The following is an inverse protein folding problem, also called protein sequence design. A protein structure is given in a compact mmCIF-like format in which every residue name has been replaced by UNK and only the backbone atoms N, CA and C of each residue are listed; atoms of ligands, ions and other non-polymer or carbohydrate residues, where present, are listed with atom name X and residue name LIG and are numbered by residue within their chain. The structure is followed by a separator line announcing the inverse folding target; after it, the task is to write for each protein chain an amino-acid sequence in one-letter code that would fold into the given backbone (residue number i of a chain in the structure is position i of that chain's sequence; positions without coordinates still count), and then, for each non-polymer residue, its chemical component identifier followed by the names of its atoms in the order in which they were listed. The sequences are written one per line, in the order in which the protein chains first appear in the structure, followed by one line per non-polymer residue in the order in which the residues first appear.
data_IF_330226378842
#
_entry.id   IF_330226378842
#
_cell.length_a   1.000
_cell.length_b   1.000
_cell.length_c   1.000
_cell.angle_alpha   90.00
_cell.angle_beta   90.00
_cell.angle_gamma   90.00
#
_symmetry.space_group_name_H-M   'P 1'
#
loop_
_entity.id
_entity.type
_entity.pdbx_description
1 polymer ?
#
# COMPACT_ATOMS: atom_id res chain seq x y z
N UNK A 1 7.28 1.23 -8.77
CA UNK A 1 7.37 2.17 -7.88
C UNK A 1 7.50 3.64 -8.18
N UNK A 2 7.16 4.48 -7.52
CA UNK A 2 7.06 5.77 -8.62
C UNK A 2 8.73 6.27 -8.91
N UNK A 3 8.91 6.75 -10.02
CA UNK A 3 9.97 7.02 -10.24
C UNK A 3 10.31 8.12 -11.36
N UNK A 4 11.57 9.29 -11.63
CA UNK A 4 11.60 10.20 -12.32
C UNK A 4 12.73 10.07 -13.00
N UNK A 5 12.70 10.42 -14.40
CA UNK A 5 13.69 10.70 -15.68
C UNK A 5 14.55 11.71 -15.93
N UNK A 6 15.59 11.86 -15.83
CA UNK A 6 16.39 12.81 -15.71
C UNK A 6 17.47 12.51 -16.62
N UNK A 7 18.31 13.70 -17.35
CA UNK A 7 19.72 13.59 -17.52
C UNK A 7 20.72 14.64 -17.34
N UNK A 8 22.04 14.62 -17.32
CA UNK A 8 22.98 15.50 -16.67
C UNK A 8 23.88 15.60 -18.06
N UNK A 9 24.26 16.60 -18.79
CA UNK A 9 25.10 16.92 -19.68
C UNK A 9 26.15 17.93 -19.09
N UNK A 10 27.34 17.82 -19.21
CA UNK A 10 28.97 17.62 -18.64
C UNK A 10 29.64 18.57 -20.31
N UNK A 11 29.74 19.21 -20.66
CA UNK A 11 30.32 19.90 -21.61
C UNK A 11 31.67 19.67 -21.82
N UNK A 12 32.01 20.05 -20.82
CA UNK A 12 33.78 19.96 -20.71
C UNK A 12 34.43 18.22 -21.14
N UNK A 13 33.83 17.48 -20.44
CA UNK A 13 34.25 16.03 -21.12
C UNK A 13 35.00 15.73 -19.86
N UNK A 14 34.37 16.18 -18.95
CA UNK A 14 35.16 15.81 -17.60
C UNK A 14 34.43 14.69 -17.24
N UNK A 15 35.09 13.91 -15.96
CA UNK A 15 33.81 12.52 -15.07
C UNK A 15 33.47 13.52 -14.04
N UNK A 16 32.47 12.93 -13.83
CA UNK A 16 31.07 13.29 -12.44
C UNK A 16 30.58 12.36 -12.25
N UNK A 17 30.10 12.79 -11.02
CA UNK A 17 29.25 11.80 -9.87
C UNK A 17 28.03 12.07 -9.94
N UNK A 18 26.80 11.30 -10.07
CA UNK A 18 25.50 11.59 -9.47
C UNK A 18 24.93 11.21 -8.41
N UNK A 19 24.33 12.05 -7.37
CA UNK A 19 24.02 11.57 -6.23
C UNK A 19 23.08 11.83 -6.07
N UNK A 20 21.58 10.77 -5.79
CA UNK A 20 20.34 11.11 -5.80
C UNK A 20 19.79 10.89 -3.71
N UNK A 21 18.91 11.91 -3.90
CA UNK A 21 18.42 12.05 -2.68
C UNK A 21 16.78 12.15 -2.41
N UNK A 22 16.10 11.61 -1.18
CA UNK A 22 15.13 11.49 -0.64
C UNK A 22 14.59 12.54 0.47
N UNK A 23 14.36 13.67 0.41
CA UNK A 23 14.47 14.46 1.70
C UNK A 23 15.52 14.99 2.13
N UNK A 24 16.75 14.93 1.23
CA UNK A 24 18.24 15.12 1.91
C UNK A 24 18.77 13.91 2.23
N UNK A 25 18.42 12.82 2.50
CA UNK A 25 18.74 11.17 2.84
C UNK A 25 19.07 10.86 1.40
N UNK A 26 20.77 10.15 0.97
CA UNK A 26 21.12 9.54 0.04
C UNK A 26 20.54 8.49 -0.16
N UNK A 27 20.09 7.76 -1.28
CA UNK A 27 19.52 6.54 -1.90
C UNK A 27 20.51 5.82 -2.81
N UNK A 28 20.85 6.88 -3.79
CA UNK A 28 22.29 5.91 -4.50
C UNK A 28 22.84 7.20 -4.90
N UNK A 29 24.56 6.92 -5.17
CA UNK A 29 25.47 7.56 -5.99
C UNK A 29 25.94 6.35 -6.57
N UNK A 30 26.33 7.20 -8.03
CA UNK A 30 27.03 6.61 -9.23
C UNK A 30 28.06 7.73 -10.32
N UNK A 31 28.70 7.28 -10.74
CA UNK A 31 29.79 7.50 -11.97
C UNK A 31 28.19 8.00 -13.07
N UNK A 32 28.46 9.31 -13.51
CA UNK A 32 27.44 9.56 -14.51
C UNK A 32 28.13 9.33 -16.12
N UNK A 33 27.30 9.43 -16.97
CA UNK A 33 27.64 9.81 -18.41
C UNK A 33 27.20 10.47 -19.20
N UNK A 34 27.69 11.79 -19.63
CA UNK A 34 27.29 12.30 -20.58
C UNK A 34 25.99 12.37 -21.41
N UNK A 35 24.75 13.13 -21.08
CA UNK A 35 24.14 13.16 -21.78
C UNK A 35 23.40 11.74 -22.22
N UNK A 36 23.73 10.66 -20.95
CA UNK A 36 22.93 9.36 -20.48
C UNK A 36 21.22 10.22 -20.04
N UNK A 37 20.20 9.54 -20.64
CA UNK A 37 18.65 9.52 -19.39
C UNK A 37 18.91 8.43 -18.06
N UNK A 38 18.77 8.78 -17.42
CA UNK A 38 18.93 8.07 -15.65
C UNK A 38 17.78 8.14 -15.13
N UNK A 39 16.87 7.18 -14.40
CA UNK A 39 15.95 6.73 -13.63
C UNK A 39 16.22 6.94 -12.15
N UNK A 40 15.39 8.17 -11.66
CA UNK A 40 15.68 7.79 -10.02
C UNK A 40 14.17 7.25 -9.88
N UNK A 41 14.76 5.70 -8.79
CA UNK A 41 13.22 5.50 -8.38
C UNK A 41 13.56 5.53 -6.83
N UNK A 42 12.52 5.84 -6.35
CA UNK A 42 11.85 5.86 -4.85
C UNK A 42 11.86 4.61 -3.71
N UNK A 43 13.25 3.76 -3.19
CA UNK A 43 13.55 2.72 -2.87
C UNK A 43 11.71 2.03 -1.98
N UNK A 44 11.22 1.12 -1.96
CA UNK A 44 10.08 0.58 -1.40
C UNK A 44 9.98 1.05 -0.09
N UNK A 45 10.83 0.74 1.03
CA UNK A 45 10.77 1.08 2.28
C UNK A 45 10.79 2.77 2.46
N UNK A 46 11.67 3.20 1.89
CA UNK A 46 11.54 4.80 2.01
C UNK A 46 10.28 5.34 1.64
N UNK A 47 9.48 5.08 0.37
CA UNK A 47 7.96 5.24 0.20
C UNK A 47 7.22 5.20 0.86
N UNK A 48 6.93 4.05 1.56
CA UNK A 48 6.00 3.25 2.59
C UNK A 48 6.05 4.31 4.18
N UNK A 49 7.91 5.22 4.12
CA UNK A 49 7.85 5.71 5.23
C UNK A 49 7.78 7.15 4.99
N UNK A 50 7.60 7.85 3.95
CA UNK A 50 7.04 9.32 3.46
C UNK A 50 5.55 8.99 4.23
N UNK A 51 5.63 10.41 4.79
CA UNK A 51 3.92 11.07 5.37
C UNK A 51 3.13 11.18 4.24
N UNK A 52 1.63 11.19 4.38
CA UNK A 52 0.79 11.04 3.44
C UNK A 52 0.17 12.81 3.66
N UNK A 53 0.43 13.21 1.91
CA UNK A 53 -0.19 14.59 2.02
C UNK A 53 0.76 15.68 1.91
N UNK A 54 1.63 15.57 2.71
CA UNK A 54 2.98 16.25 2.96
C UNK A 54 4.00 16.37 1.72
N UNK A 55 4.35 17.52 1.80
CA UNK A 55 5.59 17.95 0.17
C UNK A 55 7.37 16.97 0.54
N UNK A 56 7.22 16.00 -0.03
CA UNK A 56 8.69 15.73 -0.11
C UNK A 56 9.98 15.88 -1.78
N UNK A 57 10.66 15.69 -0.93
CA UNK A 57 11.35 16.33 -2.48
C UNK A 57 12.92 15.08 -3.27
N UNK A 58 12.68 14.77 -4.36
CA UNK A 58 13.35 14.34 -4.92
C UNK A 58 14.82 15.44 -5.34
N UNK A 59 16.20 15.21 -4.89
CA UNK A 59 17.30 15.98 -5.37
C UNK A 59 18.29 14.99 -5.81
N UNK A 60 18.53 15.69 -6.89
CA UNK A 60 20.29 15.26 -7.93
C UNK A 60 20.46 15.96 -7.75
N UNK A 61 21.93 15.81 -7.07
CA UNK A 61 23.13 16.62 -7.62
C UNK A 61 24.50 15.75 -8.54
N UNK A 62 24.68 16.88 -9.32
CA UNK A 62 25.88 16.24 -10.24
C UNK A 62 27.22 16.89 -10.01
N UNK A 63 28.25 16.46 -9.15
CA UNK A 63 29.25 17.24 -9.40
C UNK A 63 30.85 16.23 -9.90
N UNK A 64 31.34 17.48 -10.71
CA UNK A 64 32.47 17.39 -11.37
C UNK A 64 33.74 16.69 -10.80
N UNK A 65 34.61 16.63 -11.43
CA UNK A 65 35.80 16.04 -11.00
C UNK A 65 36.60 17.02 -10.52
N UNK A 66 36.50 18.50 -10.38
CA UNK A 66 36.61 19.38 -9.64
C UNK A 66 36.24 20.06 -8.78
N UNK A 67 34.80 19.77 -8.22
CA UNK A 67 34.35 19.85 -7.19
C UNK A 67 33.05 20.90 -7.82
N UNK A 68 32.93 21.52 -8.59
CA UNK A 68 31.37 21.92 -9.10
C UNK A 68 30.24 21.13 -9.04
N UNK A 69 28.97 21.62 -8.41
CA UNK A 69 28.07 20.72 -8.21
C UNK A 69 26.83 21.69 -9.12
N UNK A 70 25.74 21.17 -10.00
CA UNK A 70 24.51 21.44 -10.52
C UNK A 70 23.95 20.72 -9.83
N UNK A 71 22.53 21.58 -9.37
CA UNK A 71 21.67 20.38 -8.16
C UNK A 71 20.30 20.98 -8.97
N UNK A 72 19.51 19.44 -9.14
CA UNK A 72 17.87 19.89 -9.42
C UNK A 72 17.28 19.44 -8.67
N UNK A 73 15.72 19.49 -8.51
CA UNK A 73 15.01 19.32 -7.10
C UNK A 73 13.32 18.84 -8.46
N UNK A 74 13.00 17.80 -7.65
CA UNK A 74 11.11 17.48 -8.13
C UNK A 74 10.67 17.12 -6.44
N UNK A 75 9.44 18.20 -6.45
CA UNK A 75 8.53 18.39 -5.40
C UNK A 75 7.54 17.12 -5.63
N UNK A 76 7.09 16.69 -4.91
CA UNK A 76 5.82 15.20 -4.62
C UNK A 76 5.06 15.46 -3.62
N UNK A 77 4.12 14.95 -3.46
CA UNK A 77 3.55 14.36 -2.54
C UNK A 77 2.51 13.08 -2.78
N UNK A 78 2.45 12.13 -1.65
CA UNK A 78 2.23 10.76 -1.22
C UNK A 78 0.84 11.12 -0.93
N UNK A 79 -0.48 10.10 -1.60
CA UNK A 79 -1.62 10.44 -1.21
C UNK A 79 -2.02 8.81 -1.37
N UNK A 80 -2.94 8.58 -0.40
CA UNK A 80 -3.56 7.37 -0.70
C UNK A 80 -5.13 7.75 -0.11
N UNK A 81 -6.12 6.98 -0.99
CA UNK A 81 -7.44 6.84 -1.04
C UNK A 81 -8.10 5.43 -0.65
N UNK A 82 -7.37 4.77 -0.85
CA UNK A 82 -8.09 3.22 -0.31
C UNK A 82 -6.90 2.10 0.60
N UNK A 83 -7.51 2.23 1.86
CA UNK A 83 -6.23 0.61 2.72
C UNK A 83 -7.09 -0.43 2.71
N UNK A 84 -6.66 -1.33 1.96
CA UNK A 84 -7.35 -2.66 1.88
C UNK A 84 -5.93 -4.01 2.54
N UNK A 85 -6.91 -4.88 3.08
CA UNK A 85 -6.16 -5.91 4.00
C UNK A 85 -7.04 -7.24 3.50
N UNK A 86 -6.83 -8.84 4.01
CA UNK A 86 -6.97 -9.47 4.53
C UNK A 86 -5.97 -10.60 5.38
N UNK A 87 -6.75 -11.71 5.38
CA UNK A 87 -5.82 -13.04 6.39
C UNK A 87 -4.83 -13.11 5.70
N UNK A 88 -3.94 -13.33 5.85
CA UNK A 88 -2.46 -14.02 5.38
C UNK A 88 -2.81 -15.32 5.20
N UNK A 89 -3.51 -16.05 6.26
CA UNK A 89 -3.64 -17.46 5.81
C UNK A 89 -4.97 -17.55 6.64
N UNK A 90 -6.18 -18.47 5.56
CA UNK A 90 -7.25 -19.00 5.92
C UNK A 90 -7.31 -19.65 7.72
N UNK A 91 -8.18 -19.52 8.15
CA UNK A 91 -8.68 -20.93 8.83
C UNK A 91 -9.27 -22.13 8.32
N UNK A 92 -8.79 -23.07 8.75
CA UNK A 92 -8.87 -24.45 8.21
C UNK A 92 -10.35 -24.77 9.09
N UNK A 93 -10.94 -25.46 8.28
CA UNK A 93 -12.23 -25.99 8.88
C UNK A 93 -12.69 -27.32 8.41
N UNK A 94 -13.27 -28.17 9.25
CA UNK A 94 -13.39 -29.23 8.57
C UNK A 94 -14.80 -29.80 8.05
N UNK A 95 -15.61 -28.54 8.51
CA UNK A 95 -16.99 -28.47 7.67
C UNK A 95 -17.14 -26.54 7.57
N UNK A 96 -18.25 -26.62 6.62
CA UNK A 96 -18.51 -25.15 6.59
C UNK A 96 -18.54 -24.39 7.79
N UNK A 97 -18.40 -23.40 7.51
CA UNK A 97 -18.79 -22.89 8.83
C UNK A 97 -20.30 -21.62 8.41
N UNK A 98 -21.03 -21.93 9.29
CA UNK A 98 -22.22 -21.27 8.93
C UNK A 98 -22.82 -19.93 9.30
N UNK A 99 -21.78 -19.02 10.54
CA UNK A 99 -21.95 -17.85 10.83
C UNK A 99 -20.44 -17.36 11.15
N UNK A 100 -20.27 -16.15 10.79
CA UNK A 100 -19.27 -15.35 11.63
C UNK A 100 -19.33 -13.98 12.09
N UNK A 101 -19.15 -13.89 13.12
CA UNK A 101 -19.68 -12.22 13.72
C UNK A 101 -17.34 -11.84 14.10
N UNK A 102 -17.92 -10.60 13.07
CA UNK A 102 -16.41 -9.72 12.94
C UNK A 102 -16.96 -8.09 13.74
N UNK A 103 -15.35 -7.94 14.53
CA UNK A 103 -15.10 -7.07 15.39
C UNK A 103 -14.27 -6.36 15.00
N UNK A 104 -14.42 -4.85 14.88
CA UNK A 104 -13.39 -3.93 14.01
C UNK A 104 -12.80 -2.84 15.01
N UNK A 105 -11.88 -2.99 15.60
CA UNK A 105 -11.55 -1.41 15.81
C UNK A 105 -10.90 -0.41 14.95
N UNK A 106 -11.74 0.66 14.67
CA UNK A 106 -11.31 1.41 13.09
C UNK A 106 -11.82 2.82 13.51
N UNK A 107 -11.04 3.72 13.67
CA UNK A 107 -11.57 5.20 13.23
C UNK A 107 -11.66 5.31 11.79
N UNK A 108 -13.23 5.75 11.44
CA UNK A 108 -13.57 5.94 10.17
C UNK A 108 -13.84 7.71 9.86
N UNK A 109 -13.46 7.81 9.28
CA UNK A 109 -14.36 9.52 9.78
C UNK A 109 -15.35 9.67 8.60
N UNK A 110 -15.91 10.93 8.81
CA UNK A 110 -17.18 11.31 8.24
C UNK A 110 -17.00 11.47 6.78
N UNK A 111 -17.68 11.07 5.54
CA UNK A 111 -16.99 10.90 4.29
C UNK A 111 -16.00 10.09 3.57
N UNK A 112 -15.60 8.92 4.80
CA UNK A 112 -15.04 7.33 4.53
C UNK A 112 -16.10 6.86 4.87
N UNK A 113 -15.93 5.33 4.29
CA UNK A 113 -16.60 4.02 4.55
C UNK A 113 -15.30 2.88 4.30
N UNK A 114 -16.22 1.83 5.07
CA UNK A 114 -15.18 0.46 4.94
C UNK A 114 -16.29 -0.61 4.40
N UNK A 115 -15.81 -1.57 3.62
CA UNK A 115 -16.78 -2.87 2.98
C UNK A 115 -16.03 -4.07 4.03
N UNK A 116 -16.63 -4.83 4.57
CA UNK A 116 -16.11 -6.20 4.90
C UNK A 116 -16.41 -7.25 4.25
N UNK A 117 -15.77 -8.10 3.92
CA UNK A 117 -16.38 -9.60 2.64
C UNK A 117 -15.81 -10.69 3.59
N UNK A 118 -16.41 -11.55 3.84
CA UNK A 118 -16.27 -13.03 4.79
C UNK A 118 -16.52 -14.37 3.15
N UNK A 119 -15.89 -15.17 3.67
CA UNK A 119 -15.81 -16.50 2.74
C UNK A 119 -15.90 -17.83 3.98
N UNK A 120 -16.30 -18.50 3.41
CA UNK A 120 -16.61 -20.14 4.29
C UNK A 120 -15.52 -21.00 3.13
N UNK A 121 -15.47 -20.79 2.06
CA UNK A 121 -14.46 -21.59 1.27
C UNK A 121 -13.74 -21.01 0.58
N UNK A 122 -12.46 -20.40 1.61
CA UNK A 122 -11.25 -19.38 1.50
C UNK A 122 -9.90 -20.23 0.58
N UNK A 123 -10.11 -21.69 0.79
CA UNK A 123 -9.11 -22.67 -0.06
C UNK A 123 -9.32 -23.04 -1.48
N UNK A 124 -10.27 -22.46 -1.97
CA UNK A 124 -11.15 -22.50 -3.36
C UNK A 124 -9.82 -21.92 -4.02
N UNK A 125 -9.90 -22.32 -5.39
CA UNK A 125 -9.20 -21.39 -6.40
C UNK A 125 -9.71 -20.01 -6.09
N UNK A 126 -11.00 -20.10 -6.81
CA UNK A 126 -11.78 -18.32 -6.67
C UNK A 126 -12.96 -18.98 -5.61
N UNK A 127 -12.37 -18.58 -3.80
CA UNK A 127 -13.39 -17.96 -3.06
C UNK A 127 -14.46 -17.50 -3.29
N UNK A 128 -15.77 -17.31 -2.80
CA UNK A 128 -16.69 -16.70 -2.45
C UNK A 128 -17.30 -15.92 -1.60
N UNK A 129 -16.60 -14.65 -1.74
CA UNK A 129 -16.97 -13.68 -1.05
C UNK A 129 -18.05 -12.95 -0.85
N UNK A 130 -18.79 -12.47 0.45
CA UNK A 130 -20.37 -12.65 0.58
C UNK A 130 -20.07 -11.13 1.20
N UNK A 131 -20.35 -10.27 0.97
CA UNK A 131 -20.91 -9.02 2.35
C UNK A 131 -21.55 -9.00 3.38
N UNK A 132 -20.59 -8.82 3.91
CA UNK A 132 -20.80 -8.69 6.01
C UNK A 132 -21.11 -6.94 6.42
N UNK A 133 -20.96 -6.55 5.41
CA UNK A 133 -20.63 -5.05 5.71
C UNK A 133 -21.54 -4.58 6.63
N UNK A 134 -22.75 -4.28 6.87
CA UNK A 134 -24.01 -4.36 7.96
C UNK A 134 -23.88 -5.10 8.68
N UNK A 135 -23.46 -6.21 8.79
CA UNK A 135 -23.51 -6.97 10.21
C UNK A 135 -22.27 -6.73 10.53
N UNK A 136 -21.11 -5.94 10.51
CA UNK A 136 -19.92 -5.73 11.35
C UNK A 136 -20.72 -4.28 12.25
N UNK A 137 -21.18 -3.81 10.82
CA UNK A 137 -21.33 -2.20 12.10
C UNK A 137 -22.26 -2.03 12.50
N UNK A 138 -23.48 -3.14 12.40
CA UNK A 138 -24.50 -3.31 13.64
C UNK A 138 -23.64 -4.40 14.84
N UNK A 139 -22.99 -5.16 14.71
CA UNK A 139 -22.44 -5.85 15.61
C UNK A 139 -23.15 -7.61 15.22
N UNK A 140 -23.29 -7.29 14.70
CA UNK A 140 -24.22 -9.20 14.08
C UNK A 140 -23.32 -9.94 13.83
N UNK A 141 -23.74 -11.32 13.96
CA UNK A 141 -23.14 -12.54 13.12
C UNK A 141 -23.72 -12.54 12.08
N UNK A 142 -23.01 -12.62 10.51
CA UNK A 142 -23.10 -13.01 9.26
C UNK A 142 -23.49 -14.55 9.02
N UNK A 143 -24.63 -14.87 8.77
CA UNK A 143 -24.78 -16.40 7.99
C UNK A 143 -24.08 -16.45 6.61
N UNK A 144 -23.53 -17.14 6.26
CA UNK A 144 -22.96 -17.54 5.19
C UNK A 144 -23.73 -18.75 4.28
N UNK A 145 -24.57 -17.37 3.05
CA UNK A 145 -25.35 -18.07 2.11
C UNK A 145 -24.45 -19.26 1.14
N UNK A 146 -23.07 -19.05 0.98
CA UNK A 146 -22.32 -20.11 0.65
C UNK A 146 -22.55 -21.74 0.93
N UNK A 147 -22.54 -22.59 0.41
CA UNK A 147 -22.87 -23.97 0.90
C UNK A 147 -22.40 -25.05 -0.20
N UNK A 148 -20.78 -24.49 -1.07
CA UNK A 148 -19.92 -25.19 -2.29
C UNK A 148 -18.82 -24.91 -1.69
N UNK A 149 -18.17 -26.09 -1.65
CA UNK A 149 -16.48 -25.65 -2.24
C UNK A 149 -16.47 -26.27 -3.68
N UNK A 150 -15.05 -26.06 -3.86
CA UNK A 150 -14.13 -26.97 -4.76
C UNK A 150 -12.69 -27.19 -4.59
N UNK A 151 -11.93 -26.57 -3.30
CA UNK A 151 -10.64 -27.53 -2.65
C UNK A 151 -11.41 -28.72 -1.81
N UNK A 152 -10.20 -28.92 -1.57
CA UNK A 152 -10.02 -30.39 -0.99
C UNK A 152 -11.04 -29.83 0.69
N UNK A 153 -10.51 -28.91 1.30
CA UNK A 153 -11.30 -28.26 2.75
C UNK A 153 -11.90 -27.21 2.77
N UNK A 154 -12.81 -26.83 3.41
CA UNK A 154 -13.00 -25.63 3.77
C UNK A 154 -12.50 -24.83 4.60
N UNK A 155 -12.48 -23.66 4.61
CA UNK A 155 -12.38 -21.92 5.27
C UNK A 155 -12.72 -21.32 5.25
N UNK A 156 -12.38 -20.36 6.72
CA UNK A 156 -13.07 -19.22 6.85
C UNK A 156 -11.94 -18.09 6.75
N UNK A 157 -12.02 -17.09 6.23
CA UNK A 157 -11.37 -15.72 5.65
C UNK A 157 -12.27 -14.58 5.76
N UNK A 158 -11.76 -13.32 5.89
CA UNK A 158 -12.40 -12.29 5.50
C UNK A 158 -11.33 -11.17 5.08
N UNK A 159 -11.60 -10.27 5.01
CA UNK A 159 -11.05 -9.32 3.93
C UNK A 159 -11.51 -7.83 4.12
N UNK A 160 -10.81 -6.51 4.33
CA UNK A 160 -11.61 -5.58 4.54
C UNK A 160 -10.91 -4.45 3.58
N UNK A 161 -11.55 -4.06 2.87
CA UNK A 161 -11.48 -2.42 1.84
C UNK A 161 -12.21 -0.99 2.65
N UNK A 162 -11.15 -0.21 3.12
CA UNK A 162 -11.91 1.29 3.26
C UNK A 162 -11.18 2.14 2.22
N UNK A 163 -12.33 2.64 2.09
CA UNK A 163 -12.36 4.25 1.12
C UNK A 163 -12.33 5.60 1.77
N UNK A 164 -11.57 6.43 1.76
CA UNK A 164 -11.27 7.64 2.16
C UNK A 164 -12.09 8.83 1.78
N UNK A 165 -13.07 8.07 0.56
CA UNK A 165 -14.10 9.60 0.02
C UNK A 165 -13.91 10.55 0.13
N UNK A 166 -14.71 11.36 0.55
CA UNK A 166 -14.72 13.03 0.76
C UNK A 166 -14.13 13.29 2.04
N UNK A 167 -13.11 12.25 2.93
CA UNK A 167 -13.00 12.54 4.43
C UNK A 167 -11.58 13.55 4.18
N UNK A 168 -11.43 14.26 5.16
CA UNK A 168 -10.31 14.87 5.48
C UNK A 168 -9.17 14.72 6.03
N UNK A 169 -9.66 13.75 7.30
CA UNK A 169 -9.46 12.93 8.65
C UNK A 169 -8.57 11.63 7.98
N UNK A 170 -7.40 11.53 8.87
CA UNK A 170 -7.30 9.42 8.49
C UNK A 170 -8.84 8.54 8.36
N UNK A 171 -8.55 7.64 7.94
CA UNK A 171 -8.89 6.24 8.09
C UNK A 171 -7.80 5.20 9.21
N UNK A 172 -8.20 5.23 10.66
CA UNK A 172 -6.87 4.76 11.21
C UNK A 172 -7.86 3.17 11.96
N UNK A 173 -7.10 2.22 11.19
CA UNK A 173 -7.47 0.72 11.71
C UNK A 173 -6.19 0.14 12.84
N UNK A 174 -6.92 -0.20 14.35
CA UNK A 174 -6.09 -0.81 15.59
C UNK A 174 -5.80 -2.34 15.41
N UNK A 175 -7.31 -2.58 15.09
CA UNK A 175 -7.35 -4.15 15.50
C UNK A 175 -8.89 -4.90 14.56
N UNK A 176 -8.82 -5.94 14.28
CA UNK A 176 -9.84 -6.45 14.02
C UNK A 176 -10.45 -7.89 15.21
N UNK A 177 -10.96 -8.34 15.38
CA UNK A 177 -11.46 -9.65 16.05
C UNK A 177 -12.78 -10.95 15.61
N UNK A 178 -13.10 -11.68 16.16
CA UNK A 178 -14.18 -12.42 15.86
C UNK A 178 -14.26 -13.99 15.94
N UNK A 179 -15.27 -14.47 16.11
CA UNK A 179 -15.64 -16.01 15.68
C UNK A 179 -16.22 -16.74 14.83
N UNK A 180 -15.89 -17.52 14.76
CA UNK A 180 -17.33 -18.40 13.70
C UNK A 180 -17.38 -19.99 14.36
N UNK A 181 -18.50 -20.45 13.47
CA UNK A 181 -18.94 -21.54 14.01
C UNK A 181 -19.99 -22.52 12.64
#
# INVERSE_FOLDING_TARGET
MPSKNYTVTEPEGDAFTITEKINGNVIRTFAGTDSKENTVTIPQDTWLSLSLNDSHIITIEATDSKGMTSTRTFTFQRTAERLAFHLKKPFSTDIAAKRILVTIDATVPSGADYKVEVSNNAFDELPTWEDATNFVKFNRGFIFTNKEKTAEKWGVSLRFSFTKGTATEPVIVRGFGGAFD
#
